data_IF_073153766345
#
_entry.id   IF_073153766345
#
_cell.length_a   1.000
_cell.length_b   1.000
_cell.length_c   1.000
_cell.angle_alpha   90.00
_cell.angle_beta   90.00
_cell.angle_gamma   90.00
#
_symmetry.space_group_name_H-M   'P 1'
#
loop_
_entity.id
_entity.type
_entity.pdbx_description
1 polymer ?
#
# COMPACT_ATOMS: atom_id res chain seq x y z
N UNK A 1 -21.31 21.72 -4.12
CA UNK A 1 -19.77 21.57 -3.96
C UNK A 1 -19.48 20.40 -3.49
N UNK A 2 -18.41 19.66 -4.19
CA UNK A 2 -17.62 18.43 -3.66
C UNK A 2 -16.78 18.56 -2.93
N UNK A 3 -17.25 18.14 -1.61
CA UNK A 3 -15.87 18.46 -0.11
C UNK A 3 -15.05 17.01 -0.32
N UNK A 4 -14.91 16.01 -1.32
CA UNK A 4 -14.04 15.28 -1.21
C UNK A 4 -12.63 15.23 -1.45
N UNK A 5 -11.32 14.86 -1.22
CA UNK A 5 -10.44 15.07 -1.50
C UNK A 5 -9.57 13.55 -1.77
N UNK A 6 -8.62 14.27 -2.50
CA UNK A 6 -7.77 13.34 -3.08
C UNK A 6 -6.76 12.27 -2.24
N UNK A 7 -6.76 11.13 -2.55
CA UNK A 7 -5.28 10.59 -1.68
C UNK A 7 -5.40 9.05 -2.64
N UNK A 8 -4.21 8.80 -2.11
CA UNK A 8 -4.07 7.49 -2.97
C UNK A 8 -3.71 6.27 -2.14
N UNK A 9 -4.03 5.11 -2.68
CA UNK A 9 -3.97 4.06 -2.30
C UNK A 9 -2.91 3.12 -3.15
N UNK A 10 -2.09 2.00 -2.36
CA UNK A 10 -1.04 1.73 -2.90
C UNK A 10 -1.52 0.22 -2.29
N UNK A 11 -1.84 -0.84 -3.25
CA UNK A 11 -2.03 -2.15 -3.68
C UNK A 11 -0.89 -2.98 -3.66
N UNK A 12 -0.75 -3.71 -3.10
CA UNK A 12 0.28 -4.44 -2.59
C UNK A 12 0.25 -6.34 -2.38
N UNK A 13 0.60 -6.96 -2.78
CA UNK A 13 0.19 -8.24 -2.64
C UNK A 13 1.94 -8.71 -2.36
N UNK A 14 1.71 -9.42 -1.05
CA UNK A 14 2.74 -9.27 -0.21
C UNK A 14 2.78 -11.51 -0.03
N UNK A 15 4.17 -11.62 0.17
CA UNK A 15 4.03 -13.35 0.20
C UNK A 15 3.04 -13.77 1.48
N UNK A 16 3.52 -13.15 2.50
CA UNK A 16 1.93 -13.66 3.78
C UNK A 16 1.96 -12.29 4.62
N UNK A 17 1.63 -12.39 5.69
CA UNK A 17 0.93 -11.70 6.65
C UNK A 17 1.78 -10.83 7.33
N UNK A 18 3.04 -11.44 7.34
CA UNK A 18 4.46 -11.33 8.13
C UNK A 18 5.17 -10.14 7.17
N UNK A 19 5.24 -9.99 6.06
CA UNK A 19 6.03 -9.41 5.02
C UNK A 19 4.83 -8.04 4.74
N UNK A 20 3.51 -8.43 5.37
CA UNK A 20 2.75 -7.18 4.99
C UNK A 20 2.80 -6.47 6.44
N UNK A 21 2.96 -7.07 7.24
CA UNK A 21 3.12 -6.03 8.62
C UNK A 21 4.42 -5.32 8.75
N UNK A 22 5.49 -5.95 8.40
CA UNK A 22 6.92 -5.75 8.44
C UNK A 22 6.98 -3.91 7.44
N UNK A 23 6.20 -4.49 6.38
CA UNK A 23 6.61 -3.59 5.42
C UNK A 23 5.55 -1.41 6.10
N UNK A 24 4.13 -2.28 6.85
CA UNK A 24 3.15 -1.58 7.20
C UNK A 24 4.26 -0.74 8.49
N UNK A 25 4.56 -1.19 9.08
CA UNK A 25 4.79 -0.96 10.60
C UNK A 25 6.05 0.05 10.16
N UNK A 26 7.47 -0.31 9.13
CA UNK A 26 8.37 1.09 8.49
C UNK A 26 6.93 1.85 7.94
N UNK A 27 6.15 2.45 7.21
CA UNK A 27 5.57 3.23 6.79
C UNK A 27 5.03 4.10 7.94
N UNK A 28 4.84 3.56 9.22
CA UNK A 28 3.68 3.95 10.25
C UNK A 28 4.64 4.54 11.03
N UNK A 29 6.09 4.05 11.20
CA UNK A 29 7.03 4.46 12.03
C UNK A 29 7.70 5.79 11.36
N UNK A 30 7.47 5.93 9.83
CA UNK A 30 8.18 7.24 8.88
C UNK A 30 7.14 7.91 8.95
N UNK A 31 5.56 7.62 9.11
CA UNK A 31 5.03 8.68 9.25
C UNK A 31 4.45 9.07 7.64
N UNK A 32 4.31 7.95 6.77
CA UNK A 32 4.29 8.05 5.18
C UNK A 32 3.42 7.59 5.01
N UNK A 33 2.42 6.97 6.06
CA UNK A 33 0.60 6.49 5.49
C UNK A 33 0.45 6.27 6.99
N UNK A 34 -0.91 6.75 6.43
CA UNK A 34 -1.91 7.22 7.79
C UNK A 34 -2.72 5.50 8.34
N UNK A 35 -3.10 4.40 7.24
CA UNK A 35 -3.16 3.35 7.97
C UNK A 35 -3.01 2.20 6.34
N UNK A 36 -2.86 1.15 7.24
CA UNK A 36 -2.50 -0.11 6.63
C UNK A 36 -3.92 -1.46 6.57
N UNK A 37 -4.24 -1.12 5.20
CA UNK A 37 -5.23 -2.82 5.46
C UNK A 37 -4.65 -4.36 4.89
N UNK A 38 -4.88 -5.11 5.55
CA UNK A 38 -4.22 -6.29 5.04
C UNK A 38 -4.88 -7.92 5.09
N UNK A 39 -5.20 -8.60 3.94
CA UNK A 39 -6.00 -9.48 3.95
C UNK A 39 -5.65 -10.09 3.17
N UNK A 40 -6.35 -12.06 3.04
CA UNK A 40 -5.30 -12.76 2.31
C UNK A 40 -6.35 -12.84 0.84
N UNK A 41 -5.55 -12.97 0.34
CA UNK A 41 -6.03 -13.46 -1.56
C UNK A 41 -5.34 -14.82 -2.11
N UNK A 42 -6.31 -15.29 -2.99
CA UNK A 42 -5.55 -16.43 -3.92
C UNK A 42 -5.23 -15.50 -5.20
N UNK A 43 -3.86 -15.64 -5.70
CA UNK A 43 -3.92 -15.62 -7.09
C UNK A 43 -3.43 -16.18 -8.21
N UNK A 44 -3.77 -15.74 -9.13
CA UNK A 44 -3.62 -16.89 -10.22
C UNK A 44 -3.48 -16.00 -11.53
N UNK A 45 -2.12 -16.87 -12.24
CA UNK A 45 -1.52 -15.74 -12.80
C UNK A 45 -0.55 -16.88 -13.98
N UNK A 46 0.04 -16.70 -14.59
CA UNK A 46 1.39 -17.44 -15.71
C UNK A 46 2.49 -16.65 -15.09
N UNK A 47 3.21 -17.76 -14.79
CA UNK A 47 4.55 -17.96 -14.12
C UNK A 47 5.29 -19.08 -15.09
N UNK A 48 6.64 -18.54 -15.67
CA UNK A 48 7.39 -19.78 -16.49
C UNK A 48 6.75 -20.92 -17.32
N UNK A 49 5.56 -20.27 -18.14
CA UNK A 49 4.98 -20.74 -19.00
C UNK A 49 3.92 -21.76 -18.60
N UNK A 50 3.41 -21.80 -16.90
CA UNK A 50 2.33 -22.15 -16.61
C UNK A 50 1.41 -21.47 -15.08
N UNK A 51 0.45 -21.76 -15.31
CA UNK A 51 -0.70 -21.08 -14.44
C UNK A 51 -0.51 -21.56 -12.70
N UNK A 52 0.43 -20.37 -12.31
CA UNK A 52 0.60 -20.46 -10.94
C UNK A 52 -0.82 -20.29 -10.22
N UNK A 53 -0.63 -20.76 -8.80
CA UNK A 53 -2.07 -20.46 -7.90
C UNK A 53 -1.46 -20.55 -6.67
N UNK A 54 -1.38 -18.98 -6.00
CA UNK A 54 -0.65 -18.82 -4.80
C UNK A 54 -1.41 -17.80 -3.85
N UNK A 55 -1.08 -18.87 -2.39
CA UNK A 55 -1.88 -17.44 -1.59
C UNK A 55 -1.08 -16.40 -1.46
N UNK A 56 -1.83 -15.38 -0.96
CA UNK A 56 -1.13 -14.16 -1.00
C UNK A 56 -1.41 -13.46 0.34
N UNK A 57 -0.86 -12.62 0.41
CA UNK A 57 -1.70 -10.95 1.39
C UNK A 57 -1.24 -9.71 0.54
N UNK A 58 -2.82 -9.28 0.58
CA UNK A 58 -2.26 -7.98 0.26
C UNK A 58 -2.29 -6.58 1.54
N UNK A 59 -1.59 -6.28 0.99
CA UNK A 59 -1.15 -4.52 1.76
C UNK A 59 -1.85 -3.34 1.14
N UNK A 60 -3.13 -2.87 1.24
CA UNK A 60 -3.33 -1.29 0.95
C UNK A 60 -2.85 -0.80 2.00
N UNK A 61 -1.97 0.78 1.55
CA UNK A 61 -1.47 1.82 2.22
C UNK A 61 -2.33 2.64 1.68
N UNK A 62 -2.48 3.63 2.36
CA UNK A 62 -3.70 4.43 2.79
C UNK A 62 -2.41 6.00 2.70
N UNK A 63 -2.09 7.05 1.84
CA UNK A 63 -1.17 7.85 1.84
C UNK A 63 -1.55 9.25 1.06
N UNK A 64 -0.52 10.07 0.94
CA UNK A 64 -0.97 10.61 -0.70
C UNK A 64 -0.26 10.77 -1.45
N UNK A 65 -0.22 10.99 -2.79
CA UNK A 65 0.24 10.89 -4.22
C UNK A 65 1.72 11.67 -4.08
N UNK A 66 1.80 12.80 -3.13
CA UNK A 66 3.55 12.98 -3.26
C UNK A 66 4.22 12.60 -2.40
N UNK A 67 3.72 10.91 -1.68
CA UNK A 67 4.83 10.34 -0.96
C UNK A 67 4.90 8.92 -1.51
N UNK A 68 4.48 8.86 -2.76
CA UNK A 68 4.17 7.38 -3.46
C UNK A 68 5.77 7.21 -3.76
N UNK A 69 7.11 8.48 -4.29
CA UNK A 69 8.19 7.74 -4.31
C UNK A 69 9.20 7.09 -3.00
N UNK A 70 9.09 7.82 -1.93
CA UNK A 70 9.34 7.26 -0.70
C UNK A 70 8.86 5.73 -0.33
N UNK A 71 7.42 5.96 -0.14
CA UNK A 71 7.30 4.37 -0.18
C UNK A 71 7.58 3.35 -1.03
N UNK A 72 7.86 3.67 -2.19
CA UNK A 72 7.89 2.75 -3.08
C UNK A 72 9.62 2.34 -2.65
N UNK A 73 10.15 3.22 -2.40
CA UNK A 73 11.61 2.87 -1.98
C UNK A 73 11.36 1.88 -0.74
N UNK A 74 10.59 1.91 0.33
CA UNK A 74 10.99 1.02 1.40
C UNK A 74 10.22 0.06 1.30
N UNK A 75 9.07 -0.50 0.02
CA UNK A 75 8.47 -1.10 -0.39
C UNK A 75 9.67 -2.57 -1.07
N UNK A 76 10.83 -1.66 -1.50
CA UNK A 76 11.80 -2.42 -2.63
C UNK A 76 12.83 -2.61 -1.68
N UNK A 77 13.27 -2.69 -1.06
CA UNK A 77 14.08 -2.75 0.30
C UNK A 77 13.57 -3.92 1.25
N UNK A 78 12.05 -4.09 0.97
CA UNK A 78 11.47 -4.85 1.95
C UNK A 78 10.73 -6.23 1.74
N UNK A 79 10.28 -6.59 0.33
CA UNK A 79 9.62 -6.51 -0.41
C UNK A 79 10.46 -8.04 -0.91
N UNK A 80 9.94 -9.64 -0.83
CA UNK A 80 10.60 -10.34 -1.16
C UNK A 80 10.68 -11.04 -2.75
N UNK A 81 9.59 -10.33 -3.39
CA UNK A 81 9.01 -10.54 -4.75
C UNK A 81 10.76 -9.79 -5.44
N UNK A 82 10.92 -10.93 -6.94
CA UNK A 82 11.73 -10.02 -7.78
C UNK A 82 10.97 -9.29 -8.69
N UNK A 83 9.74 -9.48 -9.15
CA UNK A 83 8.93 -8.34 -9.55
C UNK A 83 7.64 -8.11 -8.74
N UNK A 84 8.15 -6.80 -8.10
CA UNK A 84 7.03 -6.30 -7.27
C UNK A 84 5.84 -5.91 -7.52
N UNK A 85 4.64 -6.19 -7.56
CA UNK A 85 3.55 -5.17 -8.17
C UNK A 85 2.82 -4.25 -6.97
N UNK A 86 3.27 -2.50 -7.24
CA UNK A 86 3.54 -1.62 -6.94
C UNK A 86 2.02 -0.90 -7.36
N UNK A 87 0.65 -1.15 -7.22
CA UNK A 87 -0.15 -0.66 -7.73
C UNK A 87 -1.14 0.61 -6.99
N UNK A 88 -0.88 1.39 -7.73
CA UNK A 88 -1.36 3.23 -7.24
C UNK A 88 -3.07 3.14 -7.69
N UNK A 89 -3.38 3.58 -7.14
CA UNK A 89 -5.22 3.57 -6.69
C UNK A 89 -5.69 5.33 -6.40
N UNK A 90 -5.43 6.19 -7.63
CA UNK A 90 -5.96 7.72 -7.34
C UNK A 90 -6.96 7.80 -7.16
N UNK A 91 -7.77 8.17 -5.92
CA UNK A 91 -9.12 8.02 -5.44
C UNK A 91 -9.73 9.35 -4.27
N UNK A 92 -10.46 8.97 -4.02
CA UNK A 92 -10.91 10.41 -2.92
C UNK A 92 -11.81 10.34 -1.53
N UNK A 93 -11.87 10.83 -0.37
CA UNK A 93 -12.42 10.53 0.69
C UNK A 93 -12.63 11.66 1.10
N UNK A 94 -13.75 11.23 1.84
CA UNK A 94 -14.59 12.42 2.61
C UNK A 94 -13.66 13.18 3.48
N UNK A 95 -14.22 14.90 3.68
CA UNK A 95 -13.13 16.05 4.01
C UNK A 95 -12.45 15.40 5.57
N UNK A 96 -13.41 14.60 6.56
CA UNK A 96 -13.19 14.48 8.33
C UNK A 96 -11.72 13.34 8.41
N UNK A 97 -11.84 12.14 6.99
CA UNK A 97 -11.26 11.20 7.15
C UNK A 97 -9.98 11.72 6.64
N UNK A 98 -10.02 12.41 5.30
CA UNK A 98 -8.59 13.37 4.93
C UNK A 98 -7.83 14.30 5.84
N UNK A 99 -9.23 14.92 6.77
CA UNK A 99 -8.18 16.10 7.79
C UNK A 99 -7.16 15.04 8.72
N UNK A 100 -8.16 13.86 9.13
CA UNK A 100 -7.36 13.25 10.01
C UNK A 100 -5.89 12.55 9.26
N UNK A 101 -5.84 11.83 8.11
CA UNK A 101 -4.77 11.32 7.31
C UNK A 101 -3.82 12.68 7.73
N UNK A 102 -4.20 13.92 7.28
CA UNK A 102 -3.09 15.04 7.68
C UNK A 102 -2.37 15.08 8.84
N UNK A 103 -3.41 14.58 9.58
CA UNK A 103 -2.94 15.14 10.99
C UNK A 103 -1.71 14.27 11.19
N UNK A 104 -1.81 12.62 10.84
CA UNK A 104 -0.82 11.47 11.28
C UNK A 104 -0.11 11.79 10.25
N UNK A 105 0.27 11.90 8.96
CA UNK A 105 1.00 11.75 8.08
C UNK A 105 1.73 13.04 8.30
N UNK A 106 3.12 13.19 7.72
CA UNK A 106 4.44 14.22 7.51
C UNK A 106 3.92 14.85 6.58
N UNK A 107 4.30 16.12 6.93
CA UNK A 107 3.92 17.14 5.93
C UNK A 107 5.31 17.77 4.62
N UNK A 108 6.14 16.80 4.87
CA UNK A 108 7.26 16.92 3.41
C UNK A 108 6.75 16.06 2.47
#
# INVERSE_FOLDING_TARGET
>A
MNKDKKILLIYLPCKDSKEATAISEICLSKKVIACANIFPINSMYYWEGKVANDKEVVLILKTFKRLFNTIESIIKKNHSYNISAIIQIKTKVNKSYHSWMKSVIINK
#
